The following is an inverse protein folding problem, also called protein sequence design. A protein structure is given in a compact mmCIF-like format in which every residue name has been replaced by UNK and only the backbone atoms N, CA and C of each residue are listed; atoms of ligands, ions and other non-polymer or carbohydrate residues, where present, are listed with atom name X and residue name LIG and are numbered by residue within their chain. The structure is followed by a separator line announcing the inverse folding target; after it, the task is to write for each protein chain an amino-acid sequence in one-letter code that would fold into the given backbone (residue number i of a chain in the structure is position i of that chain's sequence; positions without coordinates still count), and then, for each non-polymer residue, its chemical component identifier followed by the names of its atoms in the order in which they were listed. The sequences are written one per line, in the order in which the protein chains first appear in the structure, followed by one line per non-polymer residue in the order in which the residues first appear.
data_IF_801968578766
#
_entry.id   IF_801968578766
#
_cell.length_a   1.000
_cell.length_b   1.000
_cell.length_c   1.000
_cell.angle_alpha   90.00
_cell.angle_beta   90.00
_cell.angle_gamma   90.00
#
_symmetry.space_group_name_H-M   'P 1'
#
loop_
_entity.id
_entity.type
_entity.pdbx_description
1 polymer ?
#
# COMPACT_ATOMS: atom_id res chain seq x y z
N UNK A 1 -23.41 6.45 -2.65
CA UNK A 1 -22.76 5.62 -2.99
C UNK A 1 -22.22 4.33 -1.53
N UNK A 2 -22.12 2.87 -1.93
CA UNK A 2 -22.02 2.50 -1.02
C UNK A 2 -20.20 1.72 -1.30
N UNK A 3 -19.50 2.44 0.03
CA UNK A 3 -17.99 2.17 -0.28
C UNK A 3 -17.97 0.45 -0.17
N UNK A 4 -17.21 -0.02 -0.52
CA UNK A 4 -16.47 -1.54 0.17
C UNK A 4 -16.09 -1.53 0.82
N UNK A 5 -16.35 -2.79 1.98
CA UNK A 5 -16.22 -3.05 3.08
C UNK A 5 -14.64 -2.82 3.40
N UNK A 6 -13.66 -3.45 2.63
CA UNK A 6 -12.88 -3.59 2.01
C UNK A 6 -11.91 -2.78 2.38
N UNK A 7 -12.53 -1.84 1.10
CA UNK A 7 -11.47 0.09 1.26
C UNK A 7 -11.87 0.59 2.58
N UNK A 8 -12.98 0.58 3.60
CA UNK A 8 -13.45 1.15 4.83
C UNK A 8 -12.24 0.73 5.55
N UNK A 9 -12.00 -0.23 5.30
CA UNK A 9 -11.15 -1.29 6.59
C UNK A 9 -9.69 -0.72 6.19
N UNK A 10 -9.17 -0.72 4.73
CA UNK A 10 -7.69 -0.35 4.16
C UNK A 10 -7.54 1.21 4.67
N UNK A 11 -8.29 1.92 4.75
CA UNK A 11 -8.28 3.47 5.12
C UNK A 11 -8.21 3.40 6.73
N UNK A 12 -8.80 2.78 7.40
CA UNK A 12 -8.97 2.50 8.68
C UNK A 12 -7.60 2.52 9.22
N UNK A 13 -7.27 1.24 8.62
CA UNK A 13 -6.26 1.36 9.00
C UNK A 13 -4.55 2.00 8.39
N UNK A 14 -4.93 2.32 7.48
CA UNK A 14 -4.03 3.76 6.86
C UNK A 14 -3.79 4.67 7.26
N UNK A 15 -4.56 5.18 8.39
CA UNK A 15 -4.77 6.69 8.90
C UNK A 15 -4.86 6.13 10.51
N UNK A 16 -5.42 5.39 10.83
CA UNK A 16 -5.31 5.03 12.06
C UNK A 16 -4.07 4.57 12.72
N UNK A 17 -3.98 3.20 12.68
CA UNK A 17 -2.65 2.77 13.59
C UNK A 17 -1.46 2.88 12.76
N UNK A 18 -1.48 3.54 11.30
CA UNK A 18 -1.04 3.26 10.41
C UNK A 18 0.10 1.94 9.73
N UNK A 19 -0.75 0.99 9.74
CA UNK A 19 -0.41 -0.43 9.77
C UNK A 19 -0.60 -0.43 7.82
N UNK A 20 1.06 -0.11 7.02
CA UNK A 20 0.32 -0.18 5.92
C UNK A 20 0.55 -1.75 5.26
N UNK A 21 1.19 -2.64 5.88
CA UNK A 21 1.62 -3.89 5.53
C UNK A 21 0.02 -4.88 5.80
N UNK A 22 -0.91 -4.47 6.92
CA UNK A 22 -2.19 -4.38 6.38
C UNK A 22 -2.81 -4.33 5.53
N UNK A 23 -2.89 -3.11 5.30
CA UNK A 23 -3.52 -2.13 4.29
C UNK A 23 -3.13 -3.00 2.68
N UNK A 24 -2.12 -3.75 2.88
CA UNK A 24 -1.52 -4.37 1.41
C UNK A 24 -2.32 -5.99 1.06
N UNK A 25 -2.11 -6.43 2.80
CA UNK A 25 -2.53 -7.99 2.94
C UNK A 25 -4.72 -7.53 1.89
N UNK A 26 -5.13 -6.42 2.92
CA UNK A 26 -6.31 -6.36 2.98
C UNK A 26 -7.17 -5.88 1.37
N UNK A 27 -6.18 -5.27 0.73
CA UNK A 27 -6.62 -4.93 -0.65
C UNK A 27 -6.12 -5.70 -1.46
N UNK A 28 -4.90 -6.38 -1.37
CA UNK A 28 -4.64 -7.65 -2.20
C UNK A 28 -5.52 -8.86 -2.37
N UNK A 29 -5.96 -8.93 -1.24
CA UNK A 29 -6.97 -10.15 -1.39
C UNK A 29 -8.41 -9.50 -1.95
N UNK A 30 -8.91 -8.51 -1.73
CA UNK A 30 -10.10 -7.71 -2.67
C UNK A 30 -9.28 -7.61 -4.02
N UNK A 31 -8.36 -7.04 -4.14
CA UNK A 31 -7.89 -7.37 -5.91
C UNK A 31 -7.94 -7.99 -6.36
N UNK A 32 -7.72 -9.12 -6.20
CA UNK A 32 -7.60 -10.93 -6.23
C UNK A 32 -9.16 -11.34 -7.16
N UNK A 33 -10.08 -10.98 -6.30
CA UNK A 33 -11.36 -11.19 -6.25
C UNK A 33 -12.45 -10.41 -7.27
N UNK A 34 -11.57 -9.28 -7.19
CA UNK A 34 -12.29 -8.19 -8.27
C UNK A 34 -12.42 -8.67 -9.84
N UNK A 35 -13.33 -8.40 -10.30
CA UNK A 35 -13.97 -8.89 -11.53
C UNK A 35 -13.60 -7.97 -13.06
N UNK A 36 -13.38 -6.39 -12.35
CA UNK A 36 -13.79 -5.49 -13.37
C UNK A 36 -12.56 -4.78 -13.33
N UNK A 37 -11.66 -4.80 -14.72
CA UNK A 37 -10.41 -4.30 -14.91
C UNK A 37 -9.97 -3.37 -14.59
N UNK A 38 -11.13 -2.48 -14.93
CA UNK A 38 -10.82 -0.42 -14.45
C UNK A 38 -10.76 -0.89 -12.28
N UNK A 39 -11.87 -1.15 -11.93
CA UNK A 39 -11.51 -1.59 -10.33
C UNK A 39 -9.77 -2.24 -10.09
N UNK A 40 -9.85 -3.79 -10.61
CA UNK A 40 -8.55 -3.74 -10.65
C UNK A 40 -7.57 -2.81 -10.57
N UNK A 41 -7.24 -1.93 -11.32
CA UNK A 41 -6.33 -0.63 -11.43
C UNK A 41 -6.24 -0.03 -10.36
N UNK A 42 -7.70 0.70 -9.61
CA UNK A 42 -8.13 0.68 -8.27
C UNK A 42 -7.48 0.77 -7.38
N UNK A 43 -7.65 -0.66 -7.44
CA UNK A 43 -7.17 -1.63 -5.97
C UNK A 43 -5.61 -2.01 -5.99
N UNK A 44 -5.12 -2.06 -7.20
CA UNK A 44 -3.77 -2.51 -7.70
C UNK A 44 -3.02 -0.82 -6.72
N UNK A 45 -3.21 0.34 -7.58
CA UNK A 45 -2.88 1.73 -6.70
C UNK A 45 -2.94 1.79 -5.57
N UNK A 46 -4.26 1.23 -4.84
CA UNK A 46 -4.05 1.33 -3.64
C UNK A 46 -3.14 0.55 -2.67
N UNK A 47 -2.70 -0.79 -3.36
CA UNK A 47 -2.01 -2.01 -2.83
C UNK A 47 -0.73 -1.26 -3.09
N UNK A 48 -0.14 -0.62 -4.39
CA UNK A 48 1.57 -0.27 -4.67
C UNK A 48 1.55 0.93 -3.62
N UNK A 49 0.54 1.97 -3.35
CA UNK A 49 0.84 3.17 -2.65
C UNK A 49 1.38 2.36 -1.25
N UNK A 50 0.61 1.52 -0.58
CA UNK A 50 0.38 0.94 1.33
C UNK A 50 2.16 0.69 0.81
N UNK A 51 2.29 -0.85 0.48
CA UNK A 51 3.45 -1.06 0.56
C UNK A 51 5.11 -0.63 -0.02
N UNK A 52 4.69 0.61 -0.84
CA UNK A 52 5.57 1.91 -1.03
C UNK A 52 5.96 2.65 0.19
N UNK A 53 4.98 2.93 1.01
CA UNK A 53 5.24 3.91 2.20
C UNK A 53 5.80 2.88 3.66
N UNK A 54 5.04 1.54 3.41
CA UNK A 54 6.12 0.42 4.22
C UNK A 54 7.55 0.22 4.36
N UNK A 55 7.71 0.15 2.38
CA UNK A 55 9.44 0.52 2.67
C UNK A 55 9.90 1.38 3.02
N UNK A 56 8.79 2.77 2.77
CA UNK A 56 9.94 4.04 3.40
C UNK A 56 10.16 3.98 5.06
N UNK A 57 9.08 3.70 5.48
CA UNK A 57 9.07 3.29 6.68
C UNK A 57 10.76 2.75 7.10
N UNK A 58 10.95 1.90 6.56
CA UNK A 58 11.89 0.96 6.91
C UNK A 58 13.57 1.21 5.46
N UNK A 59 13.07 2.61 5.53
CA UNK A 59 14.83 3.09 4.72
C UNK A 59 14.64 2.17 3.73
N UNK A 60 13.95 1.50 2.98
CA UNK A 60 13.88 0.91 1.75
C UNK A 60 13.34 2.41 0.26
N UNK A 61 14.83 2.72 0.33
CA UNK A 61 14.55 4.07 -0.93
C UNK A 61 14.23 2.74 -2.65
N UNK A 62 14.97 1.60 -2.62
CA UNK A 62 14.43 1.87 -4.22
C UNK A 62 13.11 1.11 -3.73
N UNK A 63 12.77 -0.03 -3.11
CA UNK A 63 11.17 -0.14 -2.45
C UNK A 63 10.57 0.93 -2.40
N UNK A 64 10.11 1.43 -2.09
CA UNK A 64 9.57 2.94 -2.35
C UNK A 64 9.58 3.30 -3.47
N UNK A 65 10.57 3.51 -4.23
CA UNK A 65 10.21 4.46 -5.73
C UNK A 65 9.79 3.61 -6.79
N UNK A 66 10.26 2.43 -6.58
CA UNK A 66 9.33 1.43 -7.49
C UNK A 66 7.94 1.29 -7.50
N UNK A 67 7.52 1.07 -6.15
CA UNK A 67 5.85 0.90 -5.72
C UNK A 67 5.53 2.43 -6.00
N UNK A 68 6.08 3.46 -5.26
CA UNK A 68 5.13 4.85 -5.92
C UNK A 68 5.23 5.35 -7.45
N UNK A 69 6.24 4.81 -7.90
CA UNK A 69 6.39 5.30 -9.43
C UNK A 69 5.30 4.75 -10.04
N UNK A 70 4.99 2.89 -9.90
CA UNK A 70 4.13 2.24 -10.12
C UNK A 70 2.71 2.70 -9.74
N UNK A 71 2.72 3.04 -8.98
CA UNK A 71 1.03 3.66 -8.69
C UNK A 71 0.67 5.10 -9.03
N UNK A 72 2.13 5.68 -9.38
CA UNK A 72 1.47 6.99 -9.76
C UNK A 72 0.96 6.79 -11.04
N UNK A 73 1.93 5.64 -12.08
CA UNK A 73 1.43 5.48 -13.37
C UNK A 73 0.22 4.84 -13.92
N UNK A 74 -0.24 4.41 -12.53
CA UNK A 74 -1.82 4.23 -12.66
C UNK A 74 -2.79 4.54 -11.95
N UNK A 75 -2.38 6.22 -11.47
CA UNK A 75 -2.94 7.05 -10.54
C UNK A 75 -3.96 8.04 -12.30
N UNK A 76 -2.96 8.45 -12.55
CA UNK A 76 -3.54 8.62 -14.00
C UNK A 76 -5.03 8.50 -14.63
N UNK A 77 -5.08 7.10 -14.78
CA UNK A 77 -5.83 6.52 -15.40
C UNK A 77 -7.26 5.90 -14.53
N UNK A 78 -7.30 6.68 -13.09
CA UNK A 78 -8.00 5.94 -12.41
C UNK A 78 -9.16 7.11 -11.94
N UNK A 79 -10.28 6.84 -11.78
CA UNK A 79 -11.07 8.33 -11.26
C UNK A 79 -11.28 7.86 -9.79
N UNK A 80 -10.61 8.52 -9.28
CA UNK A 80 -10.55 8.82 -7.92
C UNK A 80 -11.78 9.67 -7.28
N UNK A 81 -12.62 10.34 -8.06
CA UNK A 81 -13.24 10.74 -7.32
C UNK A 81 -15.14 9.55 -6.92
N UNK A 82 -14.93 8.59 -7.88
CA UNK A 82 -15.65 7.19 -7.79
C UNK A 82 -15.27 6.79 -6.58
N UNK A 83 -14.33 7.18 -5.23
CA UNK A 83 -13.58 6.20 -4.50
C UNK A 83 -13.73 7.02 -3.93
N UNK A 84 -14.15 8.38 -3.67
CA UNK A 84 -14.47 9.50 -2.78
C UNK A 84 -13.28 10.19 -2.17
N UNK A 85 -11.66 10.57 -3.06
CA UNK A 85 -10.61 11.12 -3.33
C UNK A 85 -10.25 11.89 -4.06
N UNK A 86 -9.90 13.08 -3.65
CA UNK A 86 -9.32 14.09 -4.44
C UNK A 86 -8.08 13.48 -5.28
N UNK A 87 -8.64 12.96 -6.05
CA UNK A 87 -7.09 12.63 -7.37
C UNK A 87 -6.48 13.60 -7.83
N UNK A 88 -6.59 14.69 -7.91
CA UNK A 88 -5.82 15.95 -7.68
C UNK A 88 -4.52 16.45 -7.29
N UNK A 89 -4.98 16.13 -5.50
CA UNK A 89 -4.44 16.50 -4.56
C UNK A 89 -2.95 15.16 -4.49
N UNK A 90 -4.09 13.50 -4.62
CA UNK A 90 -3.44 12.51 -4.78
C UNK A 90 -2.07 12.61 -5.45
N UNK A 91 -2.55 13.29 -6.48
CA UNK A 91 -1.32 12.84 -7.90
C UNK A 91 -0.36 13.77 -7.62
N UNK A 92 -0.39 15.09 -7.28
CA UNK A 92 0.30 16.10 -6.99
C UNK A 92 1.35 15.63 -5.65
N UNK A 93 1.08 15.16 -4.75
CA UNK A 93 1.42 14.36 -3.38
C UNK A 93 2.15 13.11 -3.79
N UNK A 94 1.44 12.47 -4.95
CA UNK A 94 2.63 10.94 -4.80
C UNK A 94 3.91 12.12 -6.19
N UNK A 95 3.32 12.68 -7.26
CA UNK A 95 4.55 12.95 -7.86
C UNK A 95 5.86 14.05 -7.02
N UNK A 96 5.23 14.83 -6.39
CA UNK A 96 6.28 15.14 -5.14
C UNK A 96 7.26 14.45 -4.75
N UNK A 97 6.52 12.92 -3.70
CA UNK A 97 7.30 12.01 -3.04
C UNK A 97 7.83 11.20 -4.14
N UNK A 98 7.87 10.78 -5.25
CA UNK A 98 8.90 10.06 -6.12
C UNK A 98 9.70 11.27 -6.15
N UNK A 99 9.80 12.19 -6.78
CA UNK A 99 10.71 13.70 -7.23
C UNK A 99 11.72 13.37 -5.82
N UNK A 100 11.19 13.47 -4.68
CA UNK A 100 12.56 13.89 -3.32
C UNK A 100 13.45 12.42 -3.50
N UNK A 101 12.57 11.13 -4.41
CA UNK A 101 13.03 10.56 -3.68
C UNK A 101 14.07 9.85 -4.94
N UNK A 102 14.30 10.84 -6.32
CA UNK A 102 14.77 10.50 -7.36
C UNK A 102 16.26 11.25 -7.36
N UNK A 103 15.92 12.41 -6.14
CA UNK A 103 16.98 13.38 -6.22
C UNK A 103 18.48 13.06 -5.70
N UNK A 104 19.45 12.84 -5.90
CA UNK A 104 20.56 12.09 -5.08
C UNK A 104 20.97 12.77 -4.10
N UNK A 105 20.94 14.26 -4.39
CA UNK A 105 21.58 15.47 -3.60
C UNK A 105 20.37 15.58 -2.54
N UNK A 106 19.26 15.04 -2.07
CA UNK A 106 18.43 14.83 -1.53
C UNK A 106 18.12 13.39 -0.30
N UNK A 107 18.92 12.50 -1.01
CA UNK A 107 18.86 11.55 -0.48
C UNK A 107 19.39 11.14 1.14
N UNK A 108 20.76 12.09 1.18
CA UNK A 108 21.13 11.99 2.24
C UNK A 108 20.63 12.34 3.81
N UNK A 109 19.67 12.86 3.40
CA UNK A 109 18.36 12.70 4.83
C UNK A 109 17.40 12.13 4.42
N UNK A 110 17.24 11.24 3.47
CA UNK A 110 16.15 10.45 3.50
C UNK A 110 15.61 9.65 4.06
N UNK A 111 16.43 9.04 4.80
CA UNK A 111 16.52 8.17 5.69
C UNK A 111 15.87 9.06 7.23
N UNK A 112 15.56 10.33 6.96
CA UNK A 112 15.13 10.69 8.77
C UNK A 112 13.53 11.76 7.84
N UNK A 113 13.04 11.83 6.64
CA UNK A 113 11.73 12.09 6.18
C UNK A 113 10.97 12.06 5.85
N UNK A 114 10.85 10.44 6.48
CA UNK A 114 9.59 9.60 6.47
C UNK A 114 8.49 10.54 7.18
N UNK A 115 7.21 10.73 6.44
CA UNK A 115 6.19 11.62 6.89
C UNK A 115 4.82 10.77 6.61
N UNK A 116 4.18 11.20 8.12
CA UNK A 116 2.74 10.43 7.63
C UNK A 116 2.18 11.31 6.68
N UNK A 117 1.52 10.06 5.74
CA UNK A 117 0.72 10.40 4.90
C UNK A 117 -0.53 9.93 5.19
N UNK A 118 -1.67 10.78 4.48
CA UNK A 118 -3.35 10.83 4.36
C UNK A 118 -4.03 10.58 2.90
N UNK A 119 -5.02 9.99 2.51
CA UNK A 119 -5.18 10.04 1.59
C UNK A 119 -6.42 10.92 1.88
N UNK A 120 -6.14 12.02 0.49
CA UNK A 120 -7.23 13.15 0.82
C UNK A 120 -8.44 12.92 0.04
N UNK A 121 -8.99 12.30 0.98
CA UNK A 121 -10.43 12.02 1.37
C UNK A 121 -11.27 13.34 1.35
N UNK A 122 -12.23 13.23 0.59
CA UNK A 122 -13.30 14.44 -0.06
C UNK A 122 -14.66 13.82 0.15
N UNK A 123 -14.58 12.88 -0.14
CA UNK A 123 -16.60 12.17 -0.06
C UNK A 123 -16.48 12.59 2.06
N UNK A 124 -17.56 13.27 1.95
CA UNK A 124 -17.51 13.30 4.23
C UNK A 124 -17.90 12.23 4.41
N UNK A 125 -19.21 10.88 3.38
CA UNK A 125 -19.50 9.40 4.07
C UNK A 125 -18.53 9.15 4.07
N UNK A 126 -17.39 8.66 3.37
CA UNK A 126 -16.76 7.83 3.62
C UNK A 126 -15.76 8.36 4.46
N UNK A 127 -15.32 9.55 4.79
CA UNK A 127 -14.99 9.96 5.77
C UNK A 127 -15.46 9.24 6.80
N UNK A 128 -16.15 9.67 7.05
CA UNK A 128 -17.61 9.16 8.00
C UNK A 128 -17.31 7.64 8.74
N UNK A 129 -17.62 6.39 7.96
CA UNK A 129 -17.44 5.48 8.18
C UNK A 129 -15.95 5.26 8.20
N UNK A 130 -14.77 5.66 7.80
CA UNK A 130 -13.45 5.19 8.39
C UNK A 130 -13.37 5.90 9.23
N UNK A 131 -13.84 6.84 10.03
CA UNK A 131 -13.61 7.38 11.35
C UNK A 131 -14.69 6.83 12.40
N UNK A 132 -15.64 6.39 11.86
CA UNK A 132 -15.97 5.25 12.31
C UNK A 132 -15.63 3.84 12.53
N UNK A 133 -15.12 3.81 11.57
CA UNK A 133 -14.42 2.31 11.54
C UNK A 133 -12.89 2.03 12.97
N UNK A 134 -12.35 3.13 12.72
CA UNK A 134 -11.51 3.36 13.92
C UNK A 134 -11.89 3.79 15.55
N UNK A 135 -13.06 4.15 15.25
CA UNK A 135 -13.63 4.51 16.61
C UNK A 135 -13.98 2.85 17.16
N UNK A 136 -14.87 1.82 16.46
CA UNK A 136 -15.08 0.19 16.83
C UNK A 136 -13.96 -0.32 17.19
N UNK A 137 -12.66 0.09 16.80
CA UNK A 137 -11.26 -0.77 16.92
C UNK A 137 -10.69 0.06 18.11
N UNK A 138 -11.04 1.14 18.28
CA UNK A 138 -10.21 1.82 19.82
C UNK A 138 -9.44 2.29 18.73
N UNK A 139 -9.03 2.52 17.71
CA UNK A 139 -8.09 3.97 17.02
C UNK A 139 -8.32 5.01 17.44
N UNK A 140 -7.34 5.73 17.31
CA UNK A 140 -7.61 7.55 16.93
C UNK A 140 -7.17 7.76 15.59
N UNK A 141 -8.30 7.97 14.64
CA UNK A 141 -8.30 8.09 13.35
C UNK A 141 -6.82 9.50 13.12
N UNK A 142 -6.12 9.45 11.95
CA UNK A 142 -4.79 10.08 12.18
C UNK A 142 -3.73 10.68 12.73
N UNK A 143 -3.59 9.15 13.69
CA UNK A 143 -2.65 8.72 14.74
C UNK A 143 -1.54 9.51 13.87
N UNK A 144 -0.61 10.25 14.64
CA UNK A 144 0.26 10.96 14.73
C UNK A 144 1.60 10.19 15.53
N UNK A 145 2.88 10.41 15.12
CA UNK A 145 4.00 10.07 16.07
C UNK A 145 4.19 8.57 15.82
N UNK A 146 3.41 7.63 14.85
CA UNK A 146 3.98 6.32 14.58
C UNK A 146 5.19 5.61 14.63
N UNK A 147 5.99 6.55 14.25
CA UNK A 147 7.34 6.21 14.04
C UNK A 147 8.05 5.46 15.24
N UNK A 148 7.35 5.87 16.55
CA UNK A 148 7.59 5.02 17.63
C UNK A 148 7.07 3.95 17.96
N UNK A 149 6.13 3.59 17.40
CA UNK A 149 5.34 2.55 17.86
C UNK A 149 6.13 1.27 17.16
N UNK A 150 6.88 0.61 18.00
CA UNK A 150 7.78 -0.73 17.25
C UNK A 150 6.70 -1.93 17.02
N UNK A 151 5.54 -2.09 17.96
CA UNK A 151 4.23 -2.96 17.77
C UNK A 151 3.61 -2.91 16.10
N UNK A 152 4.02 -1.91 15.30
CA UNK A 152 3.12 -1.80 14.03
C UNK A 152 4.25 -1.72 13.10
N UNK A 153 5.40 -1.65 13.16
CA UNK A 153 6.94 -1.88 12.46
C UNK A 153 7.04 -3.52 12.30
N UNK A 154 6.66 -3.93 13.05
CA UNK A 154 6.94 -5.50 13.38
C UNK A 154 5.72 -6.35 13.71
N UNK A 155 4.82 -6.03 13.85
CA UNK A 155 3.47 -6.99 13.59
C UNK A 155 3.56 -8.00 12.87
N UNK A 156 4.00 -8.06 11.58
CA UNK A 156 4.04 -8.89 10.30
C UNK A 156 4.88 -10.14 10.97
N UNK A 157 6.23 -9.63 12.05
CA UNK A 157 7.14 -11.09 12.18
C UNK A 157 6.70 -11.77 13.15
N UNK A 158 5.45 -11.27 13.72
CA UNK A 158 4.47 -12.22 14.94
C UNK A 158 3.51 -13.09 14.33
N UNK A 159 2.93 -12.74 13.08
CA UNK A 159 1.99 -13.25 12.62
C UNK A 159 2.56 -15.05 11.49
N UNK A 160 1.88 -16.12 11.67
CA UNK A 160 2.11 -17.21 11.17
C UNK A 160 2.30 -16.81 9.32
N UNK A 161 3.32 -17.67 8.99
CA UNK A 161 3.54 -17.46 7.33
C UNK A 161 3.54 -18.44 6.58
N UNK A 162 3.25 -19.38 7.40
CA UNK A 162 3.67 -20.77 6.97
C UNK A 162 3.21 -20.98 5.69
N UNK A 163 1.92 -20.34 4.93
CA UNK A 163 1.22 -19.96 3.46
C UNK A 163 2.09 -19.48 2.50
N UNK A 164 2.53 -18.88 2.94
CA UNK A 164 3.35 -17.52 1.98
C UNK A 164 4.58 -18.10 1.52
N UNK A 165 5.49 -18.82 2.95
CA UNK A 165 6.76 -19.61 2.96
C UNK A 165 6.32 -20.88 1.64
N UNK A 166 5.23 -21.62 1.92
CA UNK A 166 4.95 -22.66 0.95
C UNK A 166 5.17 -22.09 -0.46
N UNK A 167 4.22 -21.27 -0.74
CA UNK A 167 3.77 -20.31 -1.91
C UNK A 167 5.12 -20.06 -2.29
N UNK A 168 6.00 -19.36 -1.73
CA UNK A 168 7.49 -18.53 -2.44
C UNK A 168 8.53 -20.10 -2.70
N UNK A 169 8.12 -21.05 -1.71
CA UNK A 169 8.78 -22.10 -2.67
C UNK A 169 8.23 -23.33 -3.24
N UNK A 170 6.74 -23.07 -3.09
CA UNK A 170 6.39 -23.56 -4.70
C UNK A 170 6.46 -22.89 -6.26
N UNK A 171 6.60 -21.14 -5.92
CA UNK A 171 7.44 -21.21 -7.15
C UNK A 171 8.93 -20.62 -7.20
N UNK A 172 9.34 -21.10 -6.26
CA UNK A 172 11.20 -21.59 -6.54
C UNK A 172 11.19 -22.80 -7.14
N UNK A 173 10.23 -23.72 -6.98
CA UNK A 173 10.47 -24.94 -7.19
C UNK A 173 9.97 -24.92 -8.88
N UNK A 174 8.93 -24.36 -8.96
CA UNK A 174 8.23 -24.77 -10.18
C UNK A 174 9.27 -23.10 -11.21
N UNK A 175 10.07 -22.46 -11.01
CA UNK A 175 11.21 -21.61 -11.55
C UNK A 175 12.34 -22.85 -11.74
N UNK A 176 13.03 -23.66 -10.66
CA UNK A 176 14.08 -24.20 -10.80
C UNK A 176 13.18 -25.57 -11.95
N UNK A 177 12.26 -26.29 -11.88
CA UNK A 177 11.87 -26.95 -12.81
C UNK A 177 11.84 -26.47 -14.42
N UNK A 178 11.35 -25.37 -14.70
CA UNK A 178 11.28 -25.00 -15.70
C UNK A 178 12.69 -25.21 -16.76
N UNK A 179 13.94 -24.51 -15.86
CA UNK A 179 15.04 -24.10 -16.31
C UNK A 179 15.80 -25.23 -16.27
N UNK A 180 15.36 -26.56 -15.84
CA UNK A 180 15.82 -28.21 -15.80
C UNK A 180 15.01 -28.54 -17.59
N UNK A 181 14.10 -28.33 -17.22
CA UNK A 181 13.02 -28.95 -18.76
C UNK A 181 13.90 -28.23 -20.08
N UNK A 182 14.22 -26.56 -20.17
CA UNK A 182 14.91 -25.95 -20.81
C UNK A 182 16.07 -26.51 -21.53
N UNK A 183 17.12 -26.96 -20.76
CA UNK A 183 18.30 -27.74 -20.89
C UNK A 183 18.34 -29.07 -21.05
N UNK A 184 17.48 -30.02 -21.05
CA UNK A 184 17.63 -31.56 -21.24
C UNK A 184 16.91 -31.41 -23.37
N UNK A 185 16.59 -30.62 -23.50
CA UNK A 185 16.24 -30.40 -25.37
C UNK A 185 17.13 -30.14 -26.24
N UNK A 186 18.40 -30.55 -25.61
CA UNK A 186 19.59 -29.82 -26.92
C UNK A 186 20.23 -31.44 -26.98
#
# INVERSE_FOLDING_TARGET
MRYPKAYIEYLAHFHGPRDWFECHEIMEEYWKEEPSAERKRQWLALVQIAVGLYHERRGNVAGTLKMLSSALGHAEAIDWGALGINGETLKHELKARVALLTDENKMTNAASTYSEWNFPIEDQYLLELCIQSCADKGWTWCMNGSQSIAAVRDKHLLRDRTDVIEARQQAFKARTTNRKSTRSGK
#
